data_IF_038274847715
#
_entry.id   IF_038274847715
#
_cell.length_a   1.000
_cell.length_b   1.000
_cell.length_c   1.000
_cell.angle_alpha   90.00
_cell.angle_beta   90.00
_cell.angle_gamma   90.00
#
_symmetry.space_group_name_H-M   'P 1'
#
loop_
_entity.id
_entity.type
_entity.pdbx_description
1 polymer ?
#
# COMPACT_ATOMS: atom_id res chain seq x y z
N UNK A 1 -4.02 -16.14 1.78
CA UNK A 1 -3.47 -17.60 0.99
C UNK A 1 -3.88 -19.26 1.29
N UNK A 2 -4.25 -19.71 2.47
CA UNK A 2 -4.34 -20.59 2.60
C UNK A 2 -6.11 -21.42 2.09
N UNK A 3 -6.76 -19.76 1.84
CA UNK A 3 -8.24 -20.24 1.17
C UNK A 3 -7.90 -20.88 -0.18
N UNK A 4 -7.04 -19.80 -0.83
CA UNK A 4 -6.40 -20.51 -2.64
C UNK A 4 -6.11 -21.54 -2.48
N UNK A 5 -5.13 -21.80 -1.43
CA UNK A 5 -4.29 -23.29 -1.67
C UNK A 5 -5.67 -24.35 -0.96
N UNK A 6 -6.27 -24.44 -0.36
CA UNK A 6 -6.59 -25.06 0.12
C UNK A 6 -7.88 -25.93 -1.22
N UNK A 7 -8.26 -24.49 -2.01
CA UNK A 7 -9.41 -24.36 -3.21
C UNK A 7 -8.63 -25.02 -4.42
N UNK A 8 -6.86 -25.01 -4.51
CA UNK A 8 -6.48 -25.21 -5.82
C UNK A 8 -5.48 -26.31 -5.86
N UNK A 9 -5.84 -27.10 -4.05
CA UNK A 9 -5.20 -28.45 -4.11
C UNK A 9 -3.34 -27.98 -3.58
N UNK A 10 -2.83 -27.18 -3.57
CA UNK A 10 -1.91 -26.69 -3.70
C UNK A 10 -1.03 -26.18 -2.34
N UNK A 11 0.26 -26.73 -2.04
CA UNK A 11 0.95 -25.74 -0.78
C UNK A 11 0.83 -24.25 -0.60
N UNK A 12 0.55 -23.40 0.03
CA UNK A 12 0.26 -21.87 0.34
C UNK A 12 1.69 -21.29 0.18
N UNK A 13 2.93 -22.11 0.73
CA UNK A 13 4.04 -21.57 0.12
C UNK A 13 4.08 -21.64 -1.68
N UNK A 14 3.41 -22.30 -2.62
CA UNK A 14 3.47 -22.73 -3.73
C UNK A 14 2.24 -21.19 -4.08
N UNK A 15 1.44 -20.90 -3.71
CA UNK A 15 0.67 -20.26 -3.67
C UNK A 15 0.85 -18.32 -3.57
N UNK A 16 1.76 -18.22 -2.48
CA UNK A 16 2.80 -16.99 -2.19
C UNK A 16 3.63 -16.50 -3.38
N UNK A 17 4.56 -18.02 -3.62
CA UNK A 17 5.58 -17.69 -4.44
C UNK A 17 5.03 -17.39 -6.26
N UNK A 18 3.53 -17.71 -6.32
CA UNK A 18 3.03 -17.23 -7.67
C UNK A 18 2.67 -15.63 -7.73
N UNK A 19 2.13 -15.39 -6.22
CA UNK A 19 1.60 -13.95 -5.81
C UNK A 19 3.34 -13.01 -6.19
N UNK A 20 4.30 -13.58 -5.51
CA UNK A 20 5.24 -12.41 -5.74
C UNK A 20 5.69 -12.33 -6.63
N UNK A 21 5.64 -13.33 -7.78
CA UNK A 21 5.68 -13.11 -9.31
C UNK A 21 4.83 -11.80 -10.05
N UNK A 22 4.00 -11.64 -9.36
CA UNK A 22 2.98 -10.47 -9.89
C UNK A 22 3.66 -9.54 -8.93
N UNK A 23 3.96 -9.00 -7.97
CA UNK A 23 4.60 -8.55 -7.33
C UNK A 23 5.67 -7.07 -7.46
N UNK A 24 4.19 -5.99 -7.73
CA UNK A 24 5.40 -4.91 -7.90
C UNK A 24 5.58 -3.43 -6.93
N UNK A 25 6.93 -3.31 -6.45
CA UNK A 25 6.59 -2.72 -5.30
C UNK A 25 6.20 -1.30 -6.24
N UNK A 26 5.19 -0.74 -5.46
CA UNK A 26 4.58 0.98 -5.47
C UNK A 26 5.98 1.72 -4.88
N UNK A 27 6.63 2.90 -6.31
CA UNK A 27 7.46 3.68 -5.89
C UNK A 27 6.81 5.22 -6.01
N UNK A 28 5.91 5.15 -4.80
CA UNK A 28 5.39 6.76 -4.75
C UNK A 28 5.90 7.98 -5.39
N UNK A 29 7.50 7.90 -5.45
CA UNK A 29 8.17 9.11 -5.17
C UNK A 29 9.29 8.99 -7.23
N UNK A 30 8.44 8.36 -8.12
CA UNK A 30 8.83 8.18 -9.36
C UNK A 30 7.46 9.18 -10.02
N UNK A 31 6.81 9.63 -10.02
CA UNK A 31 5.65 10.23 -10.05
C UNK A 31 5.27 11.35 -9.36
N UNK A 32 4.83 12.40 -10.09
CA UNK A 32 4.42 13.68 -9.74
C UNK A 32 2.84 13.93 -8.76
N UNK A 33 3.15 14.34 -7.57
CA UNK A 33 1.87 14.86 -6.84
C UNK A 33 0.51 14.30 -8.20
N UNK A 34 -0.58 13.65 -7.78
CA UNK A 34 -1.93 13.76 -8.76
C UNK A 34 -2.28 14.96 -8.49
N UNK A 35 -3.14 15.71 -9.65
CA UNK A 35 -4.02 17.24 -9.21
C UNK A 35 -4.83 17.15 -8.33
N UNK A 36 -5.71 15.70 -8.58
CA UNK A 36 -6.50 15.61 -7.35
C UNK A 36 -5.95 14.42 -6.45
N UNK A 37 -5.94 14.65 -5.12
CA UNK A 37 -5.71 13.73 -4.32
C UNK A 37 -6.60 13.23 -3.31
N UNK A 38 -7.21 12.11 -3.10
CA UNK A 38 -7.73 11.56 -2.35
C UNK A 38 -6.81 10.32 -0.76
N UNK A 39 -7.49 10.72 0.10
CA UNK A 39 -6.75 10.42 0.71
C UNK A 39 -7.68 10.11 2.05
N UNK A 40 -7.14 9.04 2.88
CA UNK A 40 -8.05 8.43 4.44
C UNK A 40 -7.28 7.68 5.43
N UNK A 41 -7.58 7.27 6.47
CA UNK A 41 -7.12 6.50 7.66
C UNK A 41 -7.32 5.02 7.51
N UNK A 42 -6.76 3.99 8.17
CA UNK A 42 -7.23 2.93 8.52
C UNK A 42 -6.18 2.66 9.01
N UNK A 43 -7.22 1.44 10.13
CA UNK A 43 -6.75 0.75 10.70
C UNK A 43 -5.82 -0.48 10.35
N UNK A 44 -4.62 -0.78 10.16
CA UNK A 44 -3.32 -1.98 9.66
C UNK A 44 -3.80 -2.58 10.34
N UNK A 45 -2.65 -3.93 9.68
CA UNK A 45 -2.44 -5.56 10.43
C UNK A 45 -1.54 -5.36 11.73
N UNK A 46 -1.71 -5.99 12.55
CA UNK A 46 -1.29 -5.69 14.10
C UNK A 46 0.13 -5.82 14.57
N UNK A 47 0.75 -5.47 13.36
CA UNK A 47 2.56 -5.38 13.69
C UNK A 47 2.79 -3.75 13.44
N UNK A 48 1.79 -2.80 13.24
CA UNK A 48 2.13 -1.38 13.30
C UNK A 48 2.02 -1.02 14.46
N UNK A 49 3.05 0.46 14.61
CA UNK A 49 3.24 0.73 16.11
C UNK A 49 2.09 1.46 16.51
N UNK A 50 1.31 2.38 16.06
CA UNK A 50 0.14 2.77 15.64
C UNK A 50 -1.38 2.50 15.44
N UNK A 51 -0.86 1.36 15.36
CA UNK A 51 -2.55 0.86 14.57
C UNK A 51 -3.11 1.26 13.47
N UNK A 52 -2.81 2.03 12.64
CA UNK A 52 -3.34 2.96 11.70
C UNK A 52 -2.36 3.44 11.05
N UNK A 53 -2.80 3.38 9.94
CA UNK A 53 -2.06 3.93 8.42
C UNK A 53 -2.72 5.10 7.78
N UNK A 54 -2.09 5.62 7.00
CA UNK A 54 -1.95 6.82 5.87
C UNK A 54 -2.41 5.74 4.56
N UNK A 55 -3.70 6.08 3.63
CA UNK A 55 -3.60 5.38 2.36
C UNK A 55 -4.21 6.80 1.54
N UNK A 56 -3.29 6.48 0.33
CA UNK A 56 -4.26 7.93 -0.51
C UNK A 56 -3.76 7.45 -2.04
N UNK A 57 -4.92 7.75 -2.94
CA UNK A 57 -5.34 7.55 -4.35
C UNK A 57 -5.30 8.44 -5.52
N UNK A 58 -5.31 8.23 -6.49
CA UNK A 58 -5.17 9.50 -7.43
C UNK A 58 -6.94 9.44 -7.51
N UNK A 59 -7.51 10.53 -7.35
CA UNK A 59 -8.94 10.78 -7.30
C UNK A 59 -9.54 11.07 -9.13
N UNK A 60 -8.81 10.77 -9.79
CA UNK A 60 -9.29 10.90 -11.13
C UNK A 60 -9.19 9.56 -11.84
N UNK A 61 -7.79 8.88 -11.94
CA UNK A 61 -7.97 7.20 -11.97
C UNK A 61 -8.47 6.27 -11.33
N UNK A 62 -8.81 6.75 -9.87
CA UNK A 62 -8.95 6.04 -8.76
C UNK A 62 -7.47 5.27 -8.85
N UNK A 63 -6.43 5.08 -8.73
CA UNK A 63 -5.50 4.22 -8.66
C UNK A 63 -4.68 4.55 -7.31
N UNK A 64 -4.39 3.65 -6.61
CA UNK A 64 -3.58 3.73 -5.20
C UNK A 64 -2.37 3.91 -5.61
N UNK A 65 -1.68 4.67 -4.88
CA UNK A 65 -0.48 5.40 -4.66
C UNK A 65 0.57 5.22 -3.59
N UNK A 66 -0.17 5.06 -2.67
CA UNK A 66 0.70 4.34 -1.31
C UNK A 66 -0.31 4.30 -0.30
N UNK A 67 0.95 3.59 0.55
CA UNK A 67 -0.10 2.99 2.23
C UNK A 67 1.05 3.59 2.93
N UNK A 68 0.62 4.68 3.63
CA UNK A 68 1.94 4.98 4.67
C UNK A 68 1.43 4.54 6.11
N UNK A 69 2.25 4.09 6.30
CA UNK A 69 2.23 3.76 8.12
C UNK A 69 2.33 4.24 9.52
N UNK A 70 3.15 5.39 9.07
CA UNK A 70 3.17 6.13 9.99
C UNK A 70 2.36 8.00 9.49
N UNK A 71 0.85 7.69 9.96
CA UNK A 71 -0.01 9.05 9.57
C UNK A 71 0.16 10.61 10.28
N UNK A 72 1.70 10.54 11.35
CA UNK A 72 1.84 11.77 12.02
C UNK A 72 2.19 13.15 11.07
N UNK A 73 1.89 13.59 11.57
CA UNK A 73 2.03 15.03 10.54
C UNK A 73 3.48 15.55 10.22
N UNK A 74 4.72 15.44 11.22
CA UNK A 74 5.41 15.54 11.03
C UNK A 74 6.04 14.70 9.93
N UNK A 75 5.93 13.26 10.31
CA UNK A 75 5.95 12.56 9.07
C UNK A 75 5.83 12.34 7.57
N UNK A 76 4.12 12.62 7.70
CA UNK A 76 3.60 12.91 6.36
C UNK A 76 4.24 14.13 5.95
N UNK A 77 4.46 15.27 6.23
CA UNK A 77 5.37 16.59 5.59
C UNK A 77 6.86 15.99 5.27
N UNK A 78 7.33 15.26 5.57
CA UNK A 78 8.55 14.83 5.00
C UNK A 78 8.48 14.00 3.79
N UNK A 79 6.98 12.73 4.39
CA UNK A 79 7.28 11.86 3.27
C UNK A 79 6.52 12.72 1.80
N UNK A 80 5.92 13.81 1.71
CA UNK A 80 5.12 14.31 0.72
C UNK A 80 6.57 15.48 -0.06
N UNK A 81 6.94 15.99 0.83
CA UNK A 81 8.61 16.74 0.27
C UNK A 81 9.32 15.71 -0.83
N UNK A 82 9.31 14.54 -0.80
CA UNK A 82 10.01 13.88 -1.59
C UNK A 82 9.37 13.43 -2.74
N UNK A 83 8.38 14.22 -3.31
CA UNK A 83 7.35 14.32 -4.53
C UNK A 83 8.42 15.32 -5.24
N UNK A 84 9.17 15.25 -6.62
CA UNK A 84 9.39 15.94 -7.39
C UNK A 84 8.59 16.19 -8.85
#
# INVERSE_FOLDING_TARGET
MTEIARQKNISTSSVYRVMKRFYRPLNPFKQTLPKVLCFDEFKSVRHVTSAMSFIMMDGQSHALLDIVENRRLPYLERYFLGFH
#
